data_IF_968600253272
#
_entry.id   IF_968600253272
#
_cell.length_a   1.000
_cell.length_b   1.000
_cell.length_c   1.000
_cell.angle_alpha   90.00
_cell.angle_beta   90.00
_cell.angle_gamma   90.00
#
_symmetry.space_group_name_H-M   'P 1'
#
loop_
_entity.id
_entity.type
_entity.pdbx_description
1 polymer ?
#
# COMPACT_ATOMS: atom_id res chain seq x y z
N UNK A 1 22.25 10.25 23.37
CA UNK A 1 21.74 9.62 22.72
C UNK A 1 19.97 9.82 22.22
N UNK A 2 20.57 9.92 20.79
CA UNK A 2 19.14 10.53 20.22
C UNK A 2 18.31 10.09 20.16
N UNK A 3 16.71 10.30 21.07
CA UNK A 3 15.55 9.50 21.31
C UNK A 3 15.02 10.38 19.56
N UNK A 4 14.57 8.89 19.17
CA UNK A 4 13.40 8.91 17.95
C UNK A 4 11.90 9.07 18.14
N UNK A 5 11.57 10.32 18.14
CA UNK A 5 10.70 10.60 18.62
C UNK A 5 9.73 9.82 17.23
N UNK A 6 8.90 9.05 17.35
CA UNK A 6 7.92 8.46 16.87
C UNK A 6 7.21 9.22 16.20
N UNK A 7 7.09 10.75 16.84
CA UNK A 7 6.19 11.61 15.64
C UNK A 7 7.24 12.18 15.18
N UNK A 8 8.61 12.57 14.88
CA UNK A 8 9.36 13.12 14.14
C UNK A 8 9.64 12.11 12.59
N UNK A 9 9.72 10.81 13.32
CA UNK A 9 9.89 9.95 12.40
C UNK A 9 8.75 9.84 11.44
N UNK A 10 7.59 9.67 12.14
CA UNK A 10 6.20 9.53 11.71
C UNK A 10 5.82 10.76 10.25
N UNK A 11 6.42 12.08 11.07
CA UNK A 11 6.49 13.53 9.85
C UNK A 11 7.16 13.06 8.71
N UNK A 12 8.38 12.90 9.43
CA UNK A 12 9.70 12.20 7.48
C UNK A 12 8.96 11.67 6.74
N UNK A 13 8.67 10.67 7.56
CA UNK A 13 8.11 9.51 6.28
C UNK A 13 7.05 10.13 5.63
N UNK A 14 5.91 10.85 6.33
CA UNK A 14 4.58 11.10 5.25
C UNK A 14 4.75 12.50 4.36
N UNK A 15 6.38 13.17 4.41
CA UNK A 15 6.71 14.09 3.31
C UNK A 15 7.52 12.86 2.27
N UNK A 16 8.45 12.31 2.95
CA UNK A 16 8.82 11.30 1.38
C UNK A 16 7.77 10.38 1.10
N UNK A 17 6.70 9.89 1.25
CA UNK A 17 5.70 9.16 0.96
C UNK A 17 5.97 9.04 -0.91
N UNK A 18 5.38 10.10 -1.06
CA UNK A 18 5.15 10.53 -2.68
C UNK A 18 6.12 9.85 -3.63
N UNK A 19 7.39 10.13 -2.63
CA UNK A 19 8.65 9.81 -3.57
C UNK A 19 9.03 8.58 -3.58
N UNK A 20 8.57 7.73 -2.45
CA UNK A 20 8.53 6.27 -1.86
C UNK A 20 7.70 5.85 -2.35
N UNK A 21 6.61 6.02 -3.17
CA UNK A 21 5.37 5.51 -3.97
C UNK A 21 5.41 5.78 -5.27
N UNK A 22 6.60 6.76 -5.89
CA UNK A 22 6.93 6.28 -7.39
C UNK A 22 7.70 5.66 -7.14
N UNK A 23 8.88 5.32 -6.57
CA UNK A 23 10.17 4.28 -7.02
C UNK A 23 9.35 2.84 -6.59
N UNK A 24 8.34 3.14 -5.10
CA UNK A 24 8.29 1.99 -4.96
C UNK A 24 6.95 1.62 -5.65
N UNK A 25 6.20 2.27 -6.13
CA UNK A 25 5.09 2.27 -7.23
C UNK A 25 4.98 1.36 -8.76
N UNK A 26 6.39 2.00 -9.16
CA UNK A 26 7.04 0.61 -10.51
C UNK A 26 7.59 -0.26 -10.31
N UNK A 27 8.57 -0.32 -9.30
CA UNK A 27 9.31 -1.73 -8.78
C UNK A 27 8.09 -2.79 -8.41
N UNK A 28 7.54 -2.56 -7.28
CA UNK A 28 6.50 -3.39 -6.79
C UNK A 28 5.07 -3.48 -7.42
N UNK A 29 4.77 -2.99 -8.55
CA UNK A 29 3.64 -3.20 -9.73
C UNK A 29 3.33 -4.30 -10.17
N UNK A 30 3.99 -5.47 -10.03
CA UNK A 30 3.93 -6.73 -10.47
C UNK A 30 3.82 -7.25 -9.75
N UNK A 31 4.45 -7.38 -8.14
CA UNK A 31 3.93 -7.94 -6.70
C UNK A 31 3.16 -7.78 -6.28
N UNK A 32 2.34 -6.15 -6.44
CA UNK A 32 1.03 -6.05 -5.94
C UNK A 32 -0.21 -6.62 -6.89
N UNK A 33 0.01 -6.73 -8.15
CA UNK A 33 -1.01 -7.05 -9.42
C UNK A 33 -1.37 -8.55 -8.57
N UNK A 34 -0.01 -9.38 -8.55
CA UNK A 34 -0.10 -10.40 -8.80
C UNK A 34 -0.35 -10.72 -6.98
N UNK A 35 -0.56 -10.19 -5.71
CA UNK A 35 -1.28 -10.20 -4.76
C UNK A 35 -2.52 -9.93 -4.83
N UNK A 36 -3.06 -9.08 -5.58
CA UNK A 36 -4.29 -8.59 -5.58
C UNK A 36 -5.28 -10.10 -6.35
N UNK A 37 -4.50 -10.00 -7.08
CA UNK A 37 -5.11 -11.20 -8.21
C UNK A 37 -5.43 -12.67 -7.16
N UNK A 38 -4.06 -12.81 -6.64
CA UNK A 38 -4.82 -14.17 -5.69
C UNK A 38 -5.61 -14.39 -4.86
N UNK A 39 -5.88 -12.56 -4.06
CA UNK A 39 -6.41 -12.28 -2.86
C UNK A 39 -7.95 -12.35 -3.73
N UNK A 40 -8.64 -11.86 -4.79
CA UNK A 40 -9.73 -11.86 -5.69
C UNK A 40 -10.08 -13.04 -5.83
N UNK A 41 -9.45 -14.26 -6.22
CA UNK A 41 -9.27 -15.53 -6.61
C UNK A 41 -10.03 -16.04 -5.58
N UNK A 42 -9.81 -15.98 -4.46
CA UNK A 42 -10.35 -16.20 -2.58
C UNK A 42 -11.83 -15.64 -2.89
N UNK A 43 -12.29 -14.35 -3.13
CA UNK A 43 -13.24 -13.62 -3.15
C UNK A 43 -13.60 -13.44 -2.06
N UNK A 44 -15.56 -12.18 -1.91
CA UNK A 44 -15.63 -12.48 -0.82
C UNK A 44 -15.10 -10.90 0.04
N UNK A 45 -14.62 -11.23 1.22
CA UNK A 45 -14.13 -9.55 1.84
C UNK A 45 -12.82 -9.82 2.22
N UNK A 46 -12.32 -8.77 1.13
CA UNK A 46 -10.65 -8.60 1.54
C UNK A 46 -10.58 -7.26 2.35
N UNK A 47 -9.44 -7.75 3.42
CA UNK A 47 -8.78 -6.42 4.22
C UNK A 47 -7.49 -6.24 3.85
N UNK A 48 -7.15 -5.13 3.30
CA UNK A 48 -5.97 -4.82 2.99
C UNK A 48 -4.73 -4.17 3.75
N UNK A 49 -3.92 -4.79 4.63
CA UNK A 49 -3.16 -4.07 5.99
C UNK A 49 -1.98 -3.22 5.71
N UNK A 50 -2.20 -1.75 5.25
CA UNK A 50 -0.85 -1.05 5.35
C UNK A 50 -1.29 -0.65 4.17
N UNK A 51 -2.51 -0.11 3.54
CA UNK A 51 -2.74 0.06 2.47
C UNK A 51 -2.33 1.63 1.60
N UNK A 52 -1.23 2.41 2.55
CA UNK A 52 -0.69 3.39 2.08
C UNK A 52 -1.29 4.97 1.82
N UNK A 53 -0.98 4.98 0.89
CA UNK A 53 -2.28 5.93 -0.56
C UNK A 53 -3.18 5.51 -1.08
N UNK A 54 -3.22 4.65 -1.19
CA UNK A 54 -4.25 3.72 -1.80
C UNK A 54 -4.13 3.03 -3.52
N UNK A 55 -2.97 3.48 -3.74
CA UNK A 55 -2.10 3.06 -4.86
C UNK A 55 -2.91 1.75 -5.68
N UNK A 56 -3.15 0.86 -4.87
CA UNK A 56 -4.03 -0.62 -4.99
C UNK A 56 -5.10 -0.72 -5.61
N UNK A 57 -5.69 0.24 -4.83
CA UNK A 57 -7.46 0.35 -4.57
C UNK A 57 -8.09 0.10 -5.77
N UNK A 58 -7.65 1.14 -6.78
CA UNK A 58 -8.27 0.94 -8.16
C UNK A 58 -8.25 -0.67 -8.81
N UNK A 59 -7.17 -1.25 -8.56
CA UNK A 59 -6.47 -2.47 -9.23
C UNK A 59 -7.52 -3.68 -8.90
N UNK A 60 -8.34 -3.70 -7.77
CA UNK A 60 -9.32 -4.53 -7.11
C UNK A 60 -10.33 -4.85 -8.16
N UNK A 61 -11.63 -5.38 -8.18
CA UNK A 61 -13.09 -5.42 -8.81
C UNK A 61 -13.39 -5.46 -7.85
N UNK A 62 -14.38 -4.60 -8.56
CA UNK A 62 -15.87 -3.82 -8.05
C UNK A 62 -16.66 -4.56 -7.48
N UNK A 63 -16.38 -5.98 -7.48
CA UNK A 63 -17.50 -7.10 -7.01
C UNK A 63 -16.83 -7.70 -5.83
N UNK A 64 -15.77 -7.05 -5.44
CA UNK A 64 -14.97 -7.36 -3.77
C UNK A 64 -15.52 -5.93 -3.27
N UNK A 65 -15.96 -6.65 -1.94
CA UNK A 65 -15.92 -5.93 -0.55
C UNK A 65 -14.72 -5.98 0.14
N UNK A 66 -13.90 -4.77 -0.08
CA UNK A 66 -12.38 -4.21 0.55
C UNK A 66 -13.36 -3.51 2.26
#
# INVERSE_FOLDING_TARGET
>A
MADLDNRAVAKAYARWAPVYDLVFGAVFDRGRRAAIDAAQRLGGRILEVGVGTGISLPDYDRGVRL
#
